data_IF_292270566398
#
_entry.id   IF_292270566398
#
_cell.length_a   1.000
_cell.length_b   1.000
_cell.length_c   1.000
_cell.angle_alpha   90.00
_cell.angle_beta   90.00
_cell.angle_gamma   90.00
#
_symmetry.space_group_name_H-M   'P 1'
#
loop_
_entity.id
_entity.type
_entity.pdbx_description
1 polymer ?
#
# COMPACT_ATOMS: atom_id res chain seq x y z
N UNK A 1 8.31 -2.40 1.41
CA UNK A 1 8.51 -3.02 0.09
C UNK A 1 7.79 -1.81 -0.83
N UNK A 2 8.29 -1.30 -1.96
CA UNK A 2 8.06 -0.75 -3.10
C UNK A 2 6.73 -1.52 -4.06
N UNK A 3 6.37 -2.70 -4.06
CA UNK A 3 5.53 -3.49 -4.54
C UNK A 3 3.81 -3.82 -3.82
N UNK A 4 2.53 -3.70 -4.70
CA UNK A 4 1.74 -3.98 -4.24
C UNK A 4 2.01 -5.48 -4.06
N UNK A 5 1.13 -6.02 -3.28
CA UNK A 5 0.53 -7.48 -3.04
C UNK A 5 0.13 -7.85 -4.67
N UNK A 6 0.78 -9.21 -5.24
CA UNK A 6 0.26 -9.86 -5.99
C UNK A 6 -0.88 -11.26 -5.51
N UNK A 7 -0.61 -11.74 -4.25
CA UNK A 7 -1.27 -12.70 -3.95
C UNK A 7 -1.74 -12.93 -2.18
N UNK A 8 -2.75 -13.14 -2.16
CA UNK A 8 -3.00 -13.39 -0.72
C UNK A 8 -3.55 -14.98 -0.54
N UNK A 9 -3.01 -15.42 0.71
CA UNK A 9 -3.28 -16.93 1.03
C UNK A 9 -4.30 -16.45 2.81
N UNK A 10 -5.56 -17.07 2.93
CA UNK A 10 -5.88 -17.18 4.12
C UNK A 10 -6.58 -19.01 4.46
N UNK A 11 -5.76 -19.55 5.65
CA UNK A 11 -6.74 -20.74 5.96
C UNK A 11 -7.73 -20.04 6.85
N UNK A 12 -8.65 -20.69 6.92
CA UNK A 12 -9.76 -20.63 7.51
C UNK A 12 -10.63 -22.07 7.88
N UNK A 13 -11.25 -21.55 9.56
CA UNK A 13 -11.95 -22.55 9.56
C UNK A 13 -13.61 -22.19 10.17
N UNK A 14 -14.19 -23.13 9.44
CA UNK A 14 -15.64 -22.85 9.41
C UNK A 14 -16.36 -24.25 9.41
N UNK A 15 -17.91 -24.15 9.80
CA UNK A 15 -18.51 -24.81 9.75
C UNK A 15 -19.06 -25.72 7.87
N UNK A 16 -18.72 -26.99 8.05
CA UNK A 16 -19.06 -27.38 6.70
C UNK A 16 -20.08 -27.36 5.90
N UNK A 17 -20.92 -27.14 6.41
CA UNK A 17 -22.60 -26.31 6.33
C UNK A 17 -22.46 -25.27 5.62
N UNK A 18 -21.63 -24.18 5.75
CA UNK A 18 -21.53 -22.56 5.19
C UNK A 18 -20.29 -22.73 4.14
N UNK A 19 -20.08 -24.04 3.39
CA UNK A 19 -19.47 -24.35 2.22
C UNK A 19 -19.60 -23.73 0.90
N UNK A 20 -20.76 -24.08 0.79
CA UNK A 20 -21.73 -23.72 -0.70
C UNK A 20 -21.66 -21.90 -0.74
N UNK A 21 -22.38 -21.32 0.68
CA UNK A 21 -22.17 -19.98 0.94
C UNK A 21 -20.58 -19.33 0.29
N UNK A 22 -19.86 -19.91 1.14
CA UNK A 22 -19.03 -19.52 0.65
C UNK A 22 -17.70 -19.42 -0.63
N UNK A 23 -18.40 -20.27 -1.12
CA UNK A 23 -18.24 -20.88 -3.01
C UNK A 23 -18.85 -20.07 -3.55
N UNK A 24 -20.00 -19.37 -3.43
CA UNK A 24 -20.65 -18.57 -4.17
C UNK A 24 -20.50 -17.24 -4.25
N UNK A 25 -20.24 -16.57 -2.90
CA UNK A 25 -19.49 -15.44 -2.64
C UNK A 25 -18.36 -15.14 -3.14
N UNK A 26 -17.30 -16.18 -3.31
CA UNK A 26 -16.24 -15.74 -3.80
C UNK A 26 -16.03 -16.01 -5.49
N UNK A 27 -17.59 -16.66 -5.99
CA UNK A 27 -17.44 -16.50 -7.71
C UNK A 27 -18.25 -14.83 -8.20
N UNK A 28 -18.72 -14.63 -6.72
CA UNK A 28 -19.44 -13.21 -6.96
C UNK A 28 -18.89 -12.38 -6.74
N UNK A 29 -18.03 -11.88 -6.06
CA UNK A 29 -16.57 -11.35 -5.55
C UNK A 29 -15.48 -11.01 -6.93
N UNK A 30 -14.89 -12.57 -7.27
CA UNK A 30 -13.90 -12.73 -8.48
C UNK A 30 -14.70 -11.93 -9.30
N UNK A 31 -16.23 -11.89 -10.12
CA UNK A 31 -16.71 -11.50 -10.99
C UNK A 31 -16.77 -10.15 -10.85
N UNK A 32 -17.13 -9.40 -9.35
CA UNK A 32 -17.17 -7.95 -8.83
C UNK A 32 -15.53 -7.17 -9.29
N UNK A 33 -14.74 -8.65 -9.07
CA UNK A 33 -12.88 -7.36 -9.19
C UNK A 33 -12.61 -7.49 -10.52
N UNK A 34 -13.18 -8.76 -11.05
CA UNK A 34 -12.58 -8.80 -12.75
C UNK A 34 -13.41 -7.24 -13.72
N UNK A 35 -14.38 -6.97 -13.19
CA UNK A 35 -15.38 -6.04 -13.61
C UNK A 35 -14.55 -4.36 -13.24
N UNK A 36 -14.82 -4.53 -12.01
CA UNK A 36 -13.95 -3.14 -11.19
C UNK A 36 -12.60 -3.03 -12.25
N UNK A 37 -11.91 -3.99 -11.88
CA UNK A 37 -10.21 -4.14 -12.89
C UNK A 37 -10.43 -4.29 -14.09
N UNK A 38 -11.25 -4.34 -15.13
CA UNK A 38 -10.99 -4.68 -16.19
C UNK A 38 -9.95 -3.40 -16.75
N UNK A 39 -10.15 -2.67 -16.97
CA UNK A 39 -9.18 -1.45 -17.77
C UNK A 39 -8.21 -1.61 -17.03
N UNK A 40 -7.58 -2.08 -15.84
CA UNK A 40 -5.87 -1.67 -15.73
C UNK A 40 -5.56 -3.29 -15.29
N UNK A 41 -6.35 -4.37 -15.19
CA UNK A 41 -5.74 -5.53 -14.47
C UNK A 41 -7.08 -6.83 -15.33
N UNK A 42 -6.13 -8.16 -15.88
CA UNK A 42 -7.27 -8.83 -16.32
C UNK A 42 -6.45 -10.56 -15.89
N UNK A 43 -7.49 -11.11 -15.55
CA UNK A 43 -7.55 -12.32 -14.66
C UNK A 43 -7.06 -12.72 -13.44
N UNK A 44 -7.45 -11.83 -12.56
CA UNK A 44 -7.60 -11.75 -11.19
C UNK A 44 -8.57 -13.20 -10.60
N UNK A 45 -8.48 -14.46 -9.76
CA UNK A 45 -8.71 -15.55 -9.96
C UNK A 45 -8.68 -15.79 -8.16
N UNK A 46 -10.01 -16.00 -7.57
CA UNK A 46 -9.84 -16.86 -6.24
C UNK A 46 -10.15 -17.97 -6.12
N UNK A 47 -9.64 -19.12 -5.45
CA UNK A 47 -9.84 -20.32 -5.38
C UNK A 47 -10.19 -20.90 -3.67
N UNK A 48 -10.76 -21.67 -3.35
CA UNK A 48 -10.57 -22.54 -2.11
C UNK A 48 -10.16 -23.97 -2.87
N UNK A 49 -9.20 -24.09 -1.39
CA UNK A 49 -8.71 -25.63 -1.49
C UNK A 49 -8.86 -26.47 -0.03
N UNK A 50 -9.51 -27.72 0.05
CA UNK A 50 -8.97 -28.31 1.24
C UNK A 50 -7.62 -28.50 1.49
N UNK A 51 -6.88 -28.19 3.46
CA UNK A 51 -6.11 -28.17 3.66
C UNK A 51 -6.45 -28.79 5.13
N UNK A 52 -5.26 -29.43 5.46
CA UNK A 52 -5.04 -30.32 6.54
C UNK A 52 -5.33 -29.20 7.61
N UNK A 53 -6.66 -29.36 8.82
CA UNK A 53 -7.12 -28.78 10.18
C UNK A 53 -5.99 -28.23 10.68
N UNK A 54 -6.22 -27.05 10.89
CA UNK A 54 -5.05 -26.39 11.99
C UNK A 54 -4.96 -26.25 13.17
N UNK A 55 -4.02 -26.88 14.05
CA UNK A 55 -4.09 -27.31 15.36
C UNK A 55 -4.67 -26.12 16.12
N UNK A 56 -4.67 -24.67 15.96
CA UNK A 56 -5.00 -23.62 16.48
C UNK A 56 -5.36 -22.38 15.40
N UNK A 57 -6.13 -21.93 16.01
CA UNK A 57 -6.96 -20.89 15.08
C UNK A 57 -6.61 -19.63 16.10
N UNK A 58 -6.23 -18.41 15.13
CA UNK A 58 -6.22 -17.16 15.70
C UNK A 58 -7.84 -16.72 16.95
N UNK A 59 -7.23 -16.67 18.02
CA UNK A 59 -8.57 -16.08 19.32
C UNK A 59 -9.66 -14.84 18.52
N UNK A 60 -10.90 -15.14 18.25
CA UNK A 60 -11.68 -14.12 17.77
C UNK A 60 -11.59 -12.77 18.27
N UNK A 61 -11.29 -12.01 19.25
CA UNK A 61 -11.31 -10.74 19.37
C UNK A 61 -9.90 -10.34 18.75
N UNK A 62 -8.42 -10.68 18.92
CA UNK A 62 -7.49 -10.96 17.69
C UNK A 62 -7.85 -11.04 16.42
N UNK A 63 -8.28 -11.54 16.10
CA UNK A 63 -8.82 -11.74 14.53
C UNK A 63 -9.41 -10.18 14.08
N UNK A 64 -10.42 -10.14 14.81
CA UNK A 64 -11.29 -8.90 14.68
C UNK A 64 -10.61 -7.20 15.04
N UNK A 65 -9.83 -7.46 15.73
CA UNK A 65 -9.05 -6.15 15.83
C UNK A 65 -7.81 -6.36 14.40
N UNK A 66 -7.33 -7.28 13.99
CA UNK A 66 -6.56 -7.65 13.04
C UNK A 66 -7.22 -7.34 11.59
N UNK A 67 -8.57 -7.63 11.32
CA UNK A 67 -9.36 -7.02 10.18
C UNK A 67 -9.34 -5.44 10.05
N UNK A 68 -10.34 -4.82 10.97
CA UNK A 68 -10.36 -3.66 11.69
C UNK A 68 -9.60 -3.16 11.31
N UNK A 69 -8.04 -2.99 11.83
CA UNK A 69 -7.16 -2.25 11.49
C UNK A 69 -6.28 -2.51 9.89
N UNK A 70 -6.49 -3.27 9.23
CA UNK A 70 -6.24 -3.94 7.98
C UNK A 70 -7.17 -2.73 7.08
N UNK A 71 -8.22 -2.81 7.27
CA UNK A 71 -9.11 -2.51 6.89
C UNK A 71 -9.40 -0.85 6.89
N UNK A 72 -9.01 -0.05 7.88
CA UNK A 72 -8.88 0.91 8.71
C UNK A 72 -7.57 1.86 8.41
N UNK A 73 -6.69 1.21 8.16
CA UNK A 73 -5.31 1.86 7.98
C UNK A 73 -5.27 2.70 6.94
N UNK A 74 -4.29 4.14 6.83
CA UNK A 74 -3.87 4.72 5.43
C UNK A 74 -3.32 3.40 4.62
N UNK A 75 -3.94 3.16 3.28
CA UNK A 75 -3.64 2.49 2.12
C UNK A 75 -3.52 3.35 0.89
N UNK A 76 -2.53 3.33 0.05
CA UNK A 76 -2.32 4.31 -0.82
C UNK A 76 -2.10 5.91 -1.12
N UNK A 77 -2.50 7.05 -1.80
CA UNK A 77 -2.12 7.69 -2.03
C UNK A 77 -3.42 8.41 -1.19
N UNK A 78 -2.16 9.60 0.29
CA UNK A 78 -2.67 10.49 1.39
C UNK A 78 -2.62 11.80 0.89
N UNK A 79 -2.03 12.68 -0.07
CA UNK A 79 -2.05 13.81 -0.51
C UNK A 79 -1.06 14.08 -1.78
N UNK A 80 -1.51 14.79 -2.56
CA UNK A 80 -0.90 14.95 -4.19
C UNK A 80 0.00 16.59 -3.66
N UNK A 81 1.36 16.48 -4.73
CA UNK A 81 1.75 17.75 -4.56
C UNK A 81 0.80 19.32 -4.94
N UNK A 82 0.86 20.31 -4.59
CA UNK A 82 0.05 21.11 -5.49
C UNK A 82 0.10 21.90 -6.54
N UNK A 83 1.95 22.04 -6.20
CA UNK A 83 2.16 22.73 -7.61
C UNK A 83 2.69 21.91 -8.35
N UNK A 84 2.84 20.53 -8.63
CA UNK A 84 2.74 20.04 -9.43
C UNK A 84 1.65 18.69 -9.89
N UNK A 85 1.22 19.18 -11.07
CA UNK A 85 0.08 17.73 -11.39
C UNK A 85 0.40 16.68 -11.34
N UNK A 86 -0.72 16.13 -11.19
CA UNK A 86 -0.61 14.43 -11.36
C UNK A 86 0.65 13.52 -9.94
N UNK A 87 1.38 14.59 -9.69
CA UNK A 87 2.62 14.32 -8.36
C UNK A 87 1.91 13.69 -7.31
N UNK A 88 2.50 13.02 -6.85
CA UNK A 88 1.75 11.95 -5.58
C UNK A 88 3.08 13.02 -4.45
N UNK A 89 2.34 13.64 -3.31
CA UNK A 89 3.10 13.92 -2.09
C UNK A 89 3.42 13.02 -1.25
N UNK A 90 2.32 11.82 -1.09
CA UNK A 90 2.33 11.29 0.60
C UNK A 90 1.73 10.08 -0.14
N UNK A 91 2.43 8.87 0.60
CA UNK A 91 1.23 7.87 0.62
C UNK A 91 2.04 6.83 1.35
N UNK A 92 1.32 5.67 1.25
CA UNK A 92 1.36 4.15 2.39
C UNK A 92 1.26 3.25 1.38
N UNK A 93 2.07 1.82 1.85
CA UNK A 93 1.58 1.13 0.78
C UNK A 93 1.72 -0.02 2.00
N UNK A 94 0.63 -1.01 2.07
CA UNK A 94 0.09 -1.88 3.07
C UNK A 94 0.79 -3.02 2.18
N UNK A 95 2.03 -3.55 2.26
CA UNK A 95 2.80 -4.11 1.66
C UNK A 95 2.92 -5.49 1.82
N UNK A 96 2.55 -5.99 2.82
CA UNK A 96 2.96 -7.52 3.70
C UNK A 96 2.34 -7.81 4.96
N UNK A 97 1.46 -8.90 4.73
CA UNK A 97 0.45 -9.07 5.87
C UNK A 97 0.63 -10.73 6.57
N UNK A 98 1.19 -10.88 7.59
CA UNK A 98 2.03 -12.14 7.66
C UNK A 98 1.28 -12.91 9.54
N UNK A 99 0.71 -13.82 9.20
CA UNK A 99 -0.05 -14.36 10.46
C UNK A 99 0.57 -15.61 10.45
N UNK A 100 1.50 -16.25 11.34
CA UNK A 100 2.13 -17.56 11.65
C UNK A 100 2.66 -17.54 12.82
N UNK A 101 2.63 -18.78 12.93
CA UNK A 101 3.56 -18.94 14.62
C UNK A 101 3.01 -18.28 15.93
N UNK A 102 1.60 -18.14 15.77
CA UNK A 102 1.32 -17.44 17.26
C UNK A 102 1.54 -15.96 16.84
N UNK A 103 2.10 -15.15 16.10
CA UNK A 103 2.08 -14.03 15.85
C UNK A 103 1.74 -13.52 14.26
N UNK A 104 1.20 -11.99 14.83
CA UNK A 104 0.84 -11.16 13.30
C UNK A 104 2.62 -10.10 13.01
N UNK A 105 2.44 -10.19 12.01
CA UNK A 105 3.26 -8.94 10.99
C UNK A 105 2.50 -8.30 10.05
N UNK A 106 2.97 -6.99 10.18
CA UNK A 106 2.17 -5.99 9.02
C UNK A 106 3.43 -5.39 8.71
N UNK A 107 3.69 -5.04 7.72
CA UNK A 107 4.86 -4.00 7.01
C UNK A 107 4.09 -3.28 5.86
N UNK A 108 4.54 -1.99 6.14
CA UNK A 108 4.19 -0.63 5.41
C UNK A 108 5.02 0.15 4.79
N UNK A 109 5.75 0.16 3.70
CA UNK A 109 6.21 1.67 3.23
C UNK A 109 5.34 2.89 3.39
N UNK A 110 5.88 4.02 4.19
CA UNK A 110 5.25 5.17 3.85
C UNK A 110 6.35 5.82 3.35
N UNK A 111 5.83 6.87 2.55
CA UNK A 111 6.68 7.87 1.53
C UNK A 111 6.15 9.42 1.67
N UNK A 112 6.91 10.05 1.87
CA UNK A 112 6.13 11.80 1.79
C UNK A 112 8.18 12.75 0.91
N UNK A 113 7.55 13.77 0.26
CA UNK A 113 7.98 14.45 -0.11
C UNK A 113 8.47 15.82 0.84
N UNK A 114 7.37 15.83 1.75
CA UNK A 114 7.17 16.64 3.01
C UNK A 114 7.75 15.98 4.33
N UNK A 115 8.26 16.96 4.76
CA UNK A 115 8.64 16.01 6.40
C UNK A 115 7.55 15.57 7.42
N UNK A 116 7.01 17.08 7.07
CA UNK A 116 5.54 17.45 8.33
C UNK A 116 4.88 15.98 8.01
N UNK A 117 4.23 15.98 6.92
CA UNK A 117 3.11 14.62 6.18
C UNK A 117 3.70 13.44 6.27
N UNK A 118 5.18 13.32 5.91
CA UNK A 118 5.97 12.08 6.46
C UNK A 118 5.58 11.51 8.02
N UNK A 119 5.83 12.51 8.87
CA UNK A 119 5.82 12.50 10.30
C UNK A 119 4.36 12.01 10.72
N UNK A 120 3.48 13.10 10.12
CA UNK A 120 1.97 13.11 10.42
C UNK A 120 1.70 10.95 9.69
N UNK A 121 2.10 10.54 8.80
CA UNK A 121 1.68 9.89 8.17
C UNK A 121 1.82 8.52 9.25
N UNK A 122 3.43 8.36 9.89
CA UNK A 122 4.01 7.53 10.67
C UNK A 122 3.28 7.31 11.66
N UNK A 123 2.62 8.80 12.71
CA UNK A 123 1.85 8.82 13.87
C UNK A 123 0.36 8.12 13.94
N UNK A 124 0.27 8.60 12.13
CA UNK A 124 -1.08 8.24 12.44
C UNK A 124 -1.41 6.80 11.90
N UNK A 125 -0.08 5.87 11.03
CA UNK A 125 -0.34 4.64 11.25
C UNK A 125 -0.11 3.65 12.94
N UNK A 126 0.74 4.34 13.56
CA UNK A 126 1.08 3.96 14.89
C UNK A 126 0.01 4.58 15.44
N UNK A 127 -1.01 5.64 16.03
CA UNK A 127 -2.05 5.39 16.39
C UNK A 127 -3.18 4.62 15.80
N UNK A 128 -3.20 3.74 14.78
CA UNK A 128 -3.95 2.75 14.13
C UNK A 128 -3.94 1.85 14.49
N UNK A 129 -2.46 1.31 14.41
CA UNK A 129 -2.35 -0.26 15.38
C UNK A 129 -2.26 -0.19 16.76
N UNK A 130 -1.58 0.91 17.32
CA UNK A 130 -1.92 0.78 18.61
C UNK A 130 -3.25 0.15 19.19
N UNK A 131 -4.34 1.00 18.24
CA UNK A 131 -5.18 0.98 18.85
C UNK A 131 -6.18 -0.50 18.48
N UNK A 132 -5.45 -1.35 17.93
CA UNK A 132 -5.42 -2.81 17.65
C UNK A 132 -4.69 -3.86 18.39
N UNK A 133 -4.19 -2.94 19.33
CA UNK A 133 -3.16 -3.76 20.04
C UNK A 133 -1.92 -4.09 19.79
N UNK A 134 -0.89 -3.63 18.68
CA UNK A 134 -0.41 -3.77 18.06
C UNK A 134 0.98 -3.23 18.60
N UNK A 135 2.37 -3.71 18.55
CA UNK A 135 3.57 -2.73 18.68
C UNK A 135 4.47 -2.54 17.70
N UNK A 136 4.13 -0.92 16.68
CA UNK A 136 4.68 -0.26 16.23
C UNK A 136 6.22 0.14 16.11
N UNK A 137 6.95 -0.33 14.67
CA UNK A 137 8.43 0.60 15.19
C UNK A 137 8.54 1.00 13.80
N UNK A 138 9.14 1.96 13.69
CA UNK A 138 9.08 2.77 12.29
C UNK A 138 10.81 2.62 12.34
N UNK A 139 11.62 2.36 10.69
CA UNK A 139 12.55 2.71 10.73
C UNK A 139 13.05 3.17 9.33
N UNK A 140 14.53 3.19 8.95
CA UNK A 140 14.51 4.02 7.68
C UNK A 140 13.96 5.03 7.36
N UNK A 141 13.58 5.93 7.99
CA UNK A 141 13.63 7.17 7.76
C UNK A 141 14.58 8.37 7.27
N UNK A 142 14.19 9.01 6.22
CA UNK A 142 14.91 9.88 5.77
C UNK A 142 14.09 11.03 5.22
N UNK A 143 14.85 12.50 5.26
CA UNK A 143 14.06 13.61 4.68
C UNK A 143 13.71 13.73 3.58
N UNK A 144 11.94 14.55 3.22
CA UNK A 144 11.83 14.17 2.20
C UNK A 144 12.77 15.41 1.28
N UNK A 145 12.46 15.68 -0.33
CA UNK A 145 12.82 16.65 -1.21
C UNK A 145 11.56 16.94 -1.84
N UNK A 146 11.55 18.42 -1.14
CA UNK A 146 10.61 19.15 -2.41
C UNK A 146 10.98 19.63 -3.99
N UNK A 147 10.27 19.10 -4.57
CA UNK A 147 11.09 19.39 -5.88
C UNK A 147 10.84 21.40 -5.86
N UNK A 148 11.55 21.75 -6.49
CA UNK A 148 11.47 23.44 -6.76
C UNK A 148 11.61 23.37 -8.32
N UNK A 149 10.17 24.29 -8.90
CA UNK A 149 10.13 24.34 -10.03
C UNK A 149 10.65 25.48 -11.03
N UNK A 150 10.98 26.13 -9.99
CA UNK A 150 11.56 27.97 -10.49
C UNK A 150 13.11 27.79 -10.16
N UNK A 151 13.52 26.55 -9.59
CA UNK A 151 14.75 26.52 -9.62
C UNK A 151 15.69 26.93 -10.47
N UNK A 152 17.08 28.33 -10.55
CA UNK A 152 17.74 28.41 -11.56
C UNK A 152 18.62 27.79 -12.52
N UNK A 153 19.26 26.71 -11.38
CA UNK A 153 19.52 25.31 -12.29
C UNK A 153 19.20 25.08 -13.35
N UNK A 154 17.30 24.34 -12.83
CA UNK A 154 16.57 23.70 -13.28
C UNK A 154 16.42 24.49 -15.12
N UNK A 155 15.93 25.85 -14.86
CA UNK A 155 16.07 27.12 -15.96
C UNK A 155 17.44 27.05 -16.89
N UNK A 156 18.59 26.80 -16.35
CA UNK A 156 20.17 26.73 -16.96
C UNK A 156 20.25 25.57 -17.17
N UNK A 157 19.81 24.09 -16.87
CA UNK A 157 19.65 22.81 -17.11
C UNK A 157 18.65 22.41 -18.72
N UNK A 158 17.76 23.14 -18.85
CA UNK A 158 16.64 23.60 -19.45
C UNK A 158 16.94 23.96 -21.02
N UNK A 159 18.07 25.51 -20.44
CA UNK A 159 18.56 26.01 -21.98
C UNK A 159 19.44 25.07 -22.42
N UNK A 160 20.55 24.91 -21.51
CA UNK A 160 21.40 24.04 -22.24
C UNK A 160 20.96 22.57 -22.85
N UNK A 161 20.52 21.82 -22.32
CA UNK A 161 19.33 20.50 -23.50
C UNK A 161 19.20 21.20 -24.17
N UNK A 162 18.49 22.42 -24.76
CA UNK A 162 17.81 22.83 -25.86
C UNK A 162 18.94 23.47 -26.65
N UNK A 163 19.84 24.06 -26.66
CA UNK A 163 20.64 24.47 -27.30
C UNK A 163 21.94 23.19 -27.96
N UNK A 164 21.74 22.21 -27.06
CA UNK A 164 22.73 21.07 -27.41
C UNK A 164 21.76 20.20 -28.07
N UNK A 165 20.61 19.62 -27.49
CA UNK A 165 19.67 18.73 -28.72
C UNK A 165 18.63 19.46 -29.25
N UNK A 166 18.67 20.72 -29.89
CA UNK A 166 17.58 21.44 -30.16
C UNK A 166 16.21 21.13 -30.17
N UNK A 167 15.88 20.08 -28.82
CA UNK A 167 14.43 20.25 -28.74
C UNK A 167 14.19 20.20 -26.88
N UNK A 168 12.86 20.93 -26.44
CA UNK A 168 12.84 21.23 -24.98
C UNK A 168 12.91 20.03 -24.29
N UNK A 169 13.22 19.92 -23.22
CA UNK A 169 13.27 18.67 -22.68
C UNK A 169 12.14 18.57 -21.21
N UNK A 170 11.49 17.41 -21.29
CA UNK A 170 10.73 16.65 -19.98
C UNK A 170 11.23 16.93 -18.85
N UNK A 171 10.43 17.95 -18.06
CA UNK A 171 10.76 18.06 -16.62
C UNK A 171 9.69 16.95 -16.18
N UNK A 172 9.93 16.09 -15.27
CA UNK A 172 9.44 15.37 -14.38
C UNK A 172 9.62 15.08 -12.93
N UNK A 173 9.03 15.09 -12.05
CA UNK A 173 9.03 15.02 -10.69
C UNK A 173 8.60 13.16 -10.66
N UNK A 174 9.21 12.49 -9.95
CA UNK A 174 8.81 11.16 -9.41
C UNK A 174 8.91 11.02 -7.68
N UNK A 175 8.19 10.09 -7.58
CA UNK A 175 7.63 9.68 -6.15
C UNK A 175 8.69 8.59 -5.50
N UNK A 176 9.72 8.82 -6.12
CA UNK A 176 10.94 7.88 -4.73
C UNK A 176 11.94 8.33 -4.72
N UNK A 177 12.50 7.56 -3.86
CA UNK A 177 14.28 8.00 -3.32
C UNK A 177 15.37 8.16 -4.27
N UNK A 178 15.85 9.65 -4.70
CA UNK A 178 17.17 9.66 -5.14
C UNK A 178 18.26 8.80 -4.53
N UNK A 179 18.91 8.05 -4.98
CA UNK A 179 19.53 7.74 -4.80
C UNK A 179 21.38 8.13 -5.39
#
# INVERSE_FOLDING_TARGET
RNAIPREAHAVLVFNPEDMDGLEDYMKEYEAQLNDEYAPIESGITLSIEEVTLPTAVVPSEIQDNMINVLMTCQNGVMRMIPTVPDTVETSSNLAIVIIADGKAEVRILARSSCDTMKDFLADSLTACFAMAGMKVELSGGYSGWQPNVDSPILHAMKLSYKQQIGVEPAVKVIHAGLE
#
